data_IF_348359218045
#
_entry.id   IF_348359218045
#
_cell.length_a   1.000
_cell.length_b   1.000
_cell.length_c   1.000
_cell.angle_alpha   90.00
_cell.angle_beta   90.00
_cell.angle_gamma   90.00
#
_symmetry.space_group_name_H-M   'P 1'
#
loop_
_entity.id
_entity.type
_entity.pdbx_description
1 polymer ?
#
# COMPACT_ATOMS: atom_id res chain seq x y z
N UNK A 1 0.55 17.59 -3.54
CA UNK A 1 0.41 15.87 -3.18
C UNK A 1 0.35 15.48 -4.43
N UNK A 2 0.50 16.02 -5.59
CA UNK A 2 0.25 15.44 -7.13
C UNK A 2 1.45 14.22 -7.14
N UNK A 3 2.84 15.25 -6.88
CA UNK A 3 4.28 14.34 -7.47
C UNK A 3 3.92 12.91 -6.46
N UNK A 4 3.78 12.95 -5.72
CA UNK A 4 3.73 11.82 -4.60
C UNK A 4 2.95 10.74 -5.50
N UNK A 5 1.47 11.37 -5.27
CA UNK A 5 0.53 10.26 -6.31
C UNK A 5 1.19 9.91 -7.57
N UNK A 6 2.36 10.44 -8.30
CA UNK A 6 2.55 9.91 -9.88
C UNK A 6 3.95 8.70 -9.33
N UNK A 7 4.50 9.40 -8.10
CA UNK A 7 6.08 8.64 -7.92
C UNK A 7 5.65 7.55 -7.71
N UNK A 8 4.77 7.59 -6.17
CA UNK A 8 4.50 6.74 -5.58
C UNK A 8 3.65 5.13 -5.90
N UNK A 9 3.94 3.80 -4.98
CA UNK A 9 3.30 2.84 -6.07
C UNK A 9 1.59 2.73 -5.72
N UNK A 10 0.62 2.39 -6.81
CA UNK A 10 -0.10 2.92 -7.11
C UNK A 10 -1.08 2.10 -5.57
N UNK A 11 -0.85 0.91 -5.19
CA UNK A 11 -1.00 -0.28 -4.01
C UNK A 11 -0.97 0.63 -2.84
N UNK A 12 0.23 1.55 -2.90
CA UNK A 12 0.18 2.78 -1.39
C UNK A 12 -0.74 3.34 -1.34
N UNK A 13 -0.96 4.53 -2.87
CA UNK A 13 -1.27 5.41 -2.96
C UNK A 13 -3.08 5.03 -2.57
N UNK A 14 -3.48 3.64 -2.83
CA UNK A 14 -4.63 3.04 -3.01
C UNK A 14 -5.35 3.10 -1.24
N UNK A 15 -3.68 2.10 -0.77
CA UNK A 15 -3.92 1.90 0.59
C UNK A 15 -3.97 3.40 1.37
N UNK A 16 -3.50 4.24 1.30
CA UNK A 16 -3.40 5.47 1.97
C UNK A 16 -5.16 5.82 1.95
N UNK A 17 -5.54 6.21 0.87
CA UNK A 17 -7.01 6.63 0.22
C UNK A 17 -8.32 5.91 0.75
N UNK A 18 -8.04 4.32 0.89
CA UNK A 18 -8.70 3.52 1.46
C UNK A 18 -8.61 3.96 2.93
N UNK A 19 -7.61 3.88 4.05
CA UNK A 19 -7.28 4.09 5.05
C UNK A 19 -7.99 5.47 5.72
N UNK A 20 -8.11 6.54 4.89
CA UNK A 20 -8.46 7.98 5.17
C UNK A 20 -9.73 7.86 4.89
N UNK A 21 -10.33 7.22 4.01
CA UNK A 21 -12.13 6.67 3.83
C UNK A 21 -12.30 6.17 4.65
N UNK A 22 -11.92 4.71 5.54
CA UNK A 22 -12.51 3.89 6.60
C UNK A 22 -12.46 5.39 7.76
N UNK A 23 -11.50 6.26 8.07
CA UNK A 23 -11.47 6.72 9.41
C UNK A 23 -12.23 8.05 9.48
N UNK A 24 -12.59 8.49 8.19
CA UNK A 24 -13.96 9.53 8.07
C UNK A 24 -15.22 9.10 7.35
N UNK A 25 -15.35 8.35 6.96
CA UNK A 25 -16.09 7.91 6.33
C UNK A 25 -16.67 8.25 5.17
N UNK A 26 -17.50 7.59 3.96
CA UNK A 26 -17.60 7.72 2.25
C UNK A 26 -18.73 8.61 2.76
N UNK A 27 -19.18 9.48 3.07
CA UNK A 27 -20.59 10.48 3.06
C UNK A 27 -20.05 11.22 2.13
N UNK A 28 -21.72 11.43 1.15
CA UNK A 28 -21.42 12.87 -0.23
C UNK A 28 -21.23 14.40 -0.28
N UNK A 29 -20.29 14.72 -0.32
CA UNK A 29 -20.06 16.08 0.06
C UNK A 29 -21.25 16.79 -0.12
N UNK A 30 -21.71 16.53 -1.74
CA UNK A 30 -22.97 17.34 -2.01
C UNK A 30 -24.11 17.11 -1.35
N UNK A 31 -24.78 16.14 -0.77
CA UNK A 31 -25.69 15.97 0.25
C UNK A 31 -25.42 16.55 1.71
N UNK A 32 -24.38 16.15 2.21
CA UNK A 32 -23.86 16.23 3.48
C UNK A 32 -22.56 17.19 4.00
N UNK A 33 -22.87 18.49 4.67
CA UNK A 33 -21.69 18.59 5.36
C UNK A 33 -21.58 18.08 6.80
N UNK A 34 -20.40 17.62 6.96
CA UNK A 34 -19.63 17.00 8.48
C UNK A 34 -18.97 17.45 8.48
N UNK A 35 -18.71 17.88 9.74
CA UNK A 35 -18.02 19.12 11.11
C UNK A 35 -17.57 18.01 11.95
N UNK A 36 -16.24 17.76 12.04
CA UNK A 36 -15.57 17.35 13.34
C UNK A 36 -14.69 17.78 14.24
N UNK A 37 -15.46 17.85 15.54
CA UNK A 37 -14.98 18.50 16.69
C UNK A 37 -14.23 17.97 17.32
N UNK A 38 -13.08 18.22 18.20
CA UNK A 38 -11.85 17.40 18.65
C UNK A 38 -11.24 18.06 19.72
N UNK A 39 -10.67 17.53 20.45
CA UNK A 39 -9.81 18.68 21.71
C UNK A 39 -8.49 18.40 20.77
N UNK A 40 -7.76 19.73 20.93
CA UNK A 40 -6.09 20.05 20.12
C UNK A 40 -5.17 18.64 20.51
N UNK A 41 -5.24 17.64 21.71
CA UNK A 41 -4.49 16.69 22.19
C UNK A 41 -4.68 15.35 21.81
N UNK A 42 -6.18 15.11 21.57
CA UNK A 42 -6.72 14.03 20.87
C UNK A 42 -6.73 14.12 19.44
N UNK A 43 -6.52 15.36 18.15
CA UNK A 43 -5.95 15.58 17.33
C UNK A 43 -4.78 15.55 17.37
N UNK A 44 -3.82 16.01 17.75
CA UNK A 44 -2.38 15.53 17.89
C UNK A 44 -1.69 14.12 17.88
N UNK A 45 -2.70 13.54 18.82
CA UNK A 45 -2.81 12.27 19.14
C UNK A 45 -3.23 11.54 17.52
N UNK A 46 -3.97 11.59 16.79
CA UNK A 46 -4.33 11.17 15.79
C UNK A 46 -3.65 11.70 14.70
N UNK A 47 -3.07 13.00 14.48
CA UNK A 47 -2.16 13.02 13.48
C UNK A 47 -0.49 12.57 13.41
N UNK A 48 -0.36 11.97 14.58
CA UNK A 48 0.61 11.28 14.95
C UNK A 48 0.78 9.81 14.94
N UNK A 49 -0.63 9.34 15.29
CA UNK A 49 -0.99 7.55 14.69
C UNK A 49 -0.65 7.25 13.22
N UNK A 50 -1.29 8.74 12.04
CA UNK A 50 -1.71 8.66 11.30
C UNK A 50 -0.30 8.78 10.25
N UNK A 51 0.75 9.86 10.92
CA UNK A 51 2.41 9.84 10.35
C UNK A 51 3.06 8.58 10.46
N UNK A 52 2.61 7.42 11.84
CA UNK A 52 3.80 6.21 11.82
C UNK A 52 2.32 5.00 11.39
N UNK A 53 0.93 5.50 10.39
CA UNK A 53 0.33 4.33 9.37
C UNK A 53 1.17 4.47 8.33
N UNK A 54 1.58 6.01 8.10
CA UNK A 54 2.24 6.16 6.80
C UNK A 54 3.70 5.86 6.92
N UNK A 55 4.19 5.67 7.55
CA UNK A 55 5.92 4.91 8.41
C UNK A 55 5.48 3.26 7.88
N UNK A 56 4.99 3.08 8.45
CA UNK A 56 4.19 1.53 8.09
C UNK A 56 4.24 0.94 7.33
N UNK A 57 3.06 2.02 6.44
CA UNK A 57 3.13 1.41 4.75
C UNK A 57 4.04 1.13 4.40
N UNK A 58 5.76 2.22 4.32
CA UNK A 58 6.69 1.76 3.82
C UNK A 58 7.85 0.75 3.83
N UNK A 59 7.27 0.81 5.45
CA UNK A 59 7.97 -0.65 5.86
C UNK A 59 7.57 -2.01 5.39
N UNK A 60 6.13 -2.04 5.58
CA UNK A 60 5.61 -2.98 4.94
C UNK A 60 5.54 -3.17 3.47
N UNK A 61 5.63 -2.48 2.41
CA UNK A 61 5.77 -2.65 1.18
C UNK A 61 7.22 -3.37 0.67
N UNK A 62 8.32 -2.28 1.78
CA UNK A 62 9.51 -3.22 1.59
C UNK A 62 9.43 -4.52 1.61
N UNK A 63 9.03 -4.99 2.94
CA UNK A 63 9.20 -6.09 3.20
C UNK A 63 8.41 -7.46 2.20
N UNK A 64 7.49 -6.88 1.61
CA UNK A 64 6.42 -7.33 0.76
C UNK A 64 6.79 -7.81 -0.53
N UNK A 65 7.94 -6.57 -1.25
CA UNK A 65 8.64 -6.36 -2.47
C UNK A 65 10.09 -7.10 -2.14
N UNK A 66 10.70 -7.47 -1.01
CA UNK A 66 11.51 -8.41 -0.50
C UNK A 66 11.17 -9.75 -0.57
N UNK A 67 9.93 -9.99 0.08
CA UNK A 67 9.41 -10.99 -0.39
C UNK A 67 9.50 -11.69 -1.58
N UNK A 68 8.87 -11.15 -2.57
CA UNK A 68 8.42 -11.62 -3.83
C UNK A 68 9.58 -11.34 -4.60
N UNK A 69 10.91 -10.61 -4.46
CA UNK A 69 12.15 -10.50 -4.97
C UNK A 69 12.92 -11.80 -4.63
N UNK A 70 12.78 -12.44 -2.91
CA UNK A 70 13.51 -13.39 -2.67
C UNK A 70 12.92 -14.54 -3.82
N UNK A 71 11.33 -15.02 -3.38
CA UNK A 71 10.76 -16.04 -4.35
C UNK A 71 11.03 -16.25 -5.58
N UNK A 72 11.25 -14.88 -6.44
CA UNK A 72 11.83 -15.15 -7.75
C UNK A 72 13.12 -15.83 -7.46
N UNK A 73 13.73 -16.23 -7.24
CA UNK A 73 15.28 -16.28 -6.79
C UNK A 73 15.28 -17.90 -5.92
N UNK A 74 14.43 -18.11 -5.02
CA UNK A 74 14.29 -18.82 -4.04
C UNK A 74 13.76 -20.69 -4.82
N UNK A 75 12.90 -20.36 -6.40
CA UNK A 75 12.58 -21.27 -7.09
C UNK A 75 12.79 -20.73 -9.00
N UNK A 76 13.56 -21.56 -9.27
CA UNK A 76 13.24 -21.38 -10.83
C UNK A 76 11.41 -21.03 -11.46
N UNK A 77 10.75 -20.23 -11.03
CA UNK A 77 9.63 -20.01 -11.54
C UNK A 77 9.80 -20.81 -13.19
N UNK A 78 8.82 -21.68 -13.85
CA UNK A 78 8.80 -22.03 -15.01
C UNK A 78 8.39 -20.74 -15.23
N UNK A 79 9.57 -20.04 -16.04
CA UNK A 79 9.40 -18.41 -16.96
C UNK A 79 7.58 -18.17 -17.70
N UNK A 80 6.94 -17.62 -16.16
CA UNK A 80 6.03 -17.09 -17.10
C UNK A 80 6.14 -15.82 -17.76
N UNK A 81 6.51 -16.33 -19.16
CA UNK A 81 6.39 -15.65 -20.65
C UNK A 81 5.03 -14.89 -20.60
N UNK A 82 4.56 -13.54 -19.86
CA UNK A 82 3.27 -13.51 -19.66
C UNK A 82 3.25 -12.01 -20.78
N UNK A 83 4.20 -12.12 -21.52
CA UNK A 83 4.10 -10.91 -22.06
C UNK A 83 4.98 -11.52 -23.74
N UNK A 84 5.06 -12.68 -24.46
CA UNK A 84 4.27 -13.10 -25.28
C UNK A 84 4.33 -14.39 -25.73
N UNK A 85 2.81 -14.64 -25.57
CA UNK A 85 2.34 -16.21 -26.17
C UNK A 85 3.35 -16.28 -28.01
N UNK A 86 3.85 -16.89 -28.10
CA UNK A 86 4.25 -17.00 -29.80
C UNK A 86 3.11 -17.20 -30.04
N UNK A 87 1.84 -18.08 -29.98
CA UNK A 87 0.54 -18.50 -30.24
C UNK A 87 -0.66 -17.88 -29.88
N UNK A 88 -1.17 -17.05 -30.72
CA UNK A 88 -2.28 -16.49 -30.84
C UNK A 88 -3.53 -17.17 -30.46
N UNK A 89 -4.46 -16.51 -29.64
CA UNK A 89 -5.57 -17.18 -28.79
C UNK A 89 -6.48 -17.89 -30.10
N UNK A 90 -6.48 -19.07 -29.67
CA UNK A 90 -7.48 -20.40 -30.52
C UNK A 90 -6.82 -20.85 -31.93
N UNK A 91 -5.68 -20.84 -32.06
CA UNK A 91 -4.91 -21.39 -33.16
C UNK A 91 -4.20 -22.70 -33.09
N UNK A 92 -4.64 -23.17 -31.88
CA UNK A 92 -4.03 -25.02 -31.21
C UNK A 92 -5.62 -25.68 -31.91
N UNK A 93 -6.10 -25.28 -32.91
CA UNK A 93 -7.68 -26.14 -33.11
C UNK A 93 -6.82 -27.04 -33.93
N UNK A 94 -5.80 -27.99 -34.92
CA UNK A 94 -4.99 -28.49 -35.48
C UNK A 94 -4.14 -30.22 -34.52
N UNK A 95 -4.61 -30.55 -33.30
CA UNK A 95 -4.01 -31.15 -32.56
C UNK A 95 -4.32 -32.56 -32.91
N UNK A 96 -3.35 -33.99 -32.95
CA UNK A 96 -4.26 -35.03 -33.08
C UNK A 96 -3.42 -35.82 -31.84
N UNK A 97 -4.35 -36.33 -30.87
CA UNK A 97 -3.49 -37.15 -29.90
C UNK A 97 -4.28 -37.04 -28.51
N UNK A 98 -4.31 -38.35 -27.63
CA UNK A 98 -4.92 -38.09 -26.32
C UNK A 98 -3.79 -37.29 -24.89
N UNK A 99 -4.96 -36.74 -24.36
CA UNK A 99 -4.10 -36.61 -23.27
C UNK A 99 -4.35 -37.61 -21.85
N UNK A 100 -3.52 -37.67 -20.97
CA UNK A 100 -3.80 -38.16 -19.74
C UNK A 100 -3.87 -37.12 -18.49
N UNK A 101 -5.27 -37.15 -18.22
CA UNK A 101 -4.82 -36.35 -17.01
C UNK A 101 -5.01 -37.36 -15.58
N UNK A 102 -4.26 -36.58 -14.36
CA UNK A 102 -4.48 -37.59 -13.48
C UNK A 102 -5.25 -36.88 -12.57
N UNK A 103 -6.19 -37.53 -11.77
CA UNK A 103 -7.46 -37.21 -11.26
C UNK A 103 -7.18 -37.87 -9.81
N UNK A 104 -6.88 -37.21 -8.74
CA UNK A 104 -6.59 -37.46 -7.42
C UNK A 104 -8.16 -38.27 -7.12
N UNK A 105 -8.54 -38.73 -7.51
CA UNK A 105 -9.72 -39.92 -7.10
C UNK A 105 -10.16 -40.91 -7.54
N UNK A 106 -10.04 -40.53 -9.29
CA UNK A 106 -10.85 -41.92 -10.10
C UNK A 106 -9.39 -42.15 -10.96
N UNK A 107 -7.86 -41.69 -10.61
CA UNK A 107 -6.73 -41.90 -11.58
C UNK A 107 -6.18 -41.70 -12.82
N UNK A 108 -5.94 -42.10 -13.40
CA UNK A 108 -5.30 -41.72 -14.89
C UNK A 108 -6.58 -41.61 -16.23
N UNK A 109 -7.13 -40.41 -16.28
CA UNK A 109 -8.25 -40.12 -17.49
C UNK A 109 -7.57 -39.44 -18.67
N UNK A 110 -8.34 -40.56 -19.67
CA UNK A 110 -8.00 -40.11 -20.71
C UNK A 110 -8.61 -38.89 -21.36
N UNK A 111 -8.35 -38.19 -22.04
CA UNK A 111 -9.25 -37.17 -22.32
C UNK A 111 -8.35 -36.36 -24.17
N UNK A 112 -9.60 -35.96 -25.24
CA UNK A 112 -9.20 -35.69 -26.86
C UNK A 112 -7.99 -34.64 -26.27
N UNK A 113 -7.39 -34.32 -27.12
CA UNK A 113 -6.37 -33.15 -27.23
C UNK A 113 -6.99 -31.84 -27.43
N UNK A 114 -7.71 -32.00 -28.23
CA UNK A 114 -8.70 -30.66 -28.82
C UNK A 114 -9.69 -29.81 -27.84
N UNK A 115 -10.19 -31.40 -27.16
CA UNK A 115 -11.44 -31.21 -26.16
C UNK A 115 -10.30 -30.59 -24.77
N UNK A 116 -9.56 -30.84 -24.40
CA UNK A 116 -8.49 -30.30 -23.32
C UNK A 116 -7.85 -28.94 -23.27
N UNK A 117 -7.76 -28.73 -24.47
CA UNK A 117 -7.22 -27.52 -24.87
C UNK A 117 -8.40 -26.47 -25.13
N UNK A 118 -9.81 -26.49 -25.42
CA UNK A 118 -10.80 -25.29 -25.22
C UNK A 118 -11.02 -25.54 -23.82
N UNK A 119 -11.43 -26.81 -22.82
CA UNK A 119 -11.22 -26.66 -21.20
C UNK A 119 -9.93 -25.43 -20.86
N UNK A 120 -8.75 -26.06 -21.33
CA UNK A 120 -7.37 -24.98 -20.62
C UNK A 120 -7.84 -23.58 -20.93
N UNK A 121 -8.43 -23.30 -22.53
CA UNK A 121 -8.26 -21.70 -22.82
C UNK A 121 -10.19 -21.05 -22.17
N UNK A 122 -11.16 -21.84 -21.49
CA UNK A 122 -12.30 -21.38 -21.20
C UNK A 122 -11.32 -20.95 -19.49
N UNK A 123 -10.90 -22.14 -18.80
CA UNK A 123 -10.17 -22.23 -17.74
C UNK A 123 -9.58 -20.58 -17.37
N UNK A 124 -8.62 -20.42 -18.04
CA UNK A 124 -7.61 -19.56 -18.13
C UNK A 124 -8.72 -18.44 -18.55
N UNK A 125 -9.44 -18.10 -19.27
CA UNK A 125 -10.02 -16.95 -19.48
C UNK A 125 -10.91 -16.56 -18.24
N UNK A 126 -11.83 -17.92 -17.56
CA UNK A 126 -12.59 -17.78 -16.29
C UNK A 126 -11.82 -17.19 -15.21
N UNK A 127 -10.15 -17.28 -15.30
CA UNK A 127 -9.40 -16.95 -14.26
C UNK A 127 -8.75 -15.85 -14.24
N UNK A 128 -8.23 -15.08 -15.86
CA UNK A 128 -8.01 -13.92 -16.37
C UNK A 128 -9.45 -13.21 -15.74
N UNK A 129 -10.75 -13.17 -16.07
CA UNK A 129 -11.68 -12.49 -15.76
C UNK A 129 -12.05 -12.37 -14.07
N UNK A 130 -11.69 -13.34 -13.24
CA UNK A 130 -11.60 -13.34 -11.92
C UNK A 130 -10.60 -12.51 -11.20
N UNK A 131 -9.74 -13.20 -11.92
CA UNK A 131 -8.35 -11.24 -11.77
C UNK A 131 -9.01 -9.89 -11.65
N UNK A 132 -9.38 -9.79 -13.37
CA UNK A 132 -9.82 -8.51 -13.54
C UNK A 132 -10.94 -8.23 -12.40
N UNK A 133 -11.61 -8.84 -11.38
CA UNK A 133 -12.76 -8.95 -11.47
C UNK A 133 -12.51 -8.19 -9.90
N UNK A 134 -11.59 -9.31 -9.26
CA UNK A 134 -10.88 -8.95 -7.97
C UNK A 134 -9.88 -7.83 -8.15
N UNK A 135 -8.89 -7.05 -9.41
CA UNK A 135 -8.45 -6.09 -9.21
C UNK A 135 -9.13 -4.54 -9.01
N UNK A 136 -10.75 -5.12 -9.93
CA UNK A 136 -11.62 -3.81 -9.88
C UNK A 136 -12.34 -3.95 -8.28
N UNK A 137 -12.38 -4.75 -7.37
CA UNK A 137 -13.11 -4.73 -6.35
C UNK A 137 -12.29 -4.13 -5.05
N UNK A 138 -10.70 -3.51 -5.18
CA UNK A 138 -10.17 -2.48 -4.86
C UNK A 138 -9.34 -3.66 -3.47
N UNK A 139 -8.85 -4.68 -4.43
CA UNK A 139 -7.96 -5.72 -3.66
C UNK A 139 -6.69 -5.27 -3.98
N UNK A 140 -5.92 -4.61 -2.51
CA UNK A 140 -4.48 -4.20 -2.47
C UNK A 140 -3.99 -5.21 -1.27
N UNK A 141 -3.15 -5.37 -2.43
CA UNK A 141 -2.02 -6.91 -1.87
C UNK A 141 -1.57 -6.57 -0.63
N UNK A 142 -1.26 -5.10 -0.58
CA UNK A 142 -0.33 -4.39 0.25
C UNK A 142 -1.16 -4.28 2.02
N UNK A 143 -2.26 -3.81 1.87
CA UNK A 143 -3.19 -3.54 2.54
C UNK A 143 -3.77 -5.27 2.94
N UNK A 144 -3.65 -6.71 2.45
CA UNK A 144 -3.93 -7.68 2.50
C UNK A 144 -2.64 -8.28 3.07
N UNK A 145 -1.54 -8.02 2.81
CA UNK A 145 -0.26 -8.69 3.34
C UNK A 145 -0.81 -7.92 5.03
N UNK A 146 -1.02 -6.57 5.23
CA UNK A 146 -0.60 -6.26 6.40
C UNK A 146 -2.06 -6.64 7.25
N UNK A 147 -2.92 -6.99 7.02
CA UNK A 147 -4.34 -7.64 7.79
C UNK A 147 -3.73 -8.77 7.74
N UNK A 148 -2.86 -9.36 7.27
CA UNK A 148 -2.45 -11.03 7.44
C UNK A 148 -1.35 -10.92 8.35
N UNK A 149 -0.67 -10.25 8.74
CA UNK A 149 0.39 -9.70 10.10
C UNK A 149 -0.12 -10.28 10.94
N UNK A 150 0.13 -11.08 12.02
CA UNK A 150 0.73 -11.14 13.65
C UNK A 150 0.40 -9.54 14.18
N UNK A 151 0.15 -9.37 15.63
CA UNK A 151 0.09 -8.24 15.96
C UNK A 151 1.82 -7.45 16.30
N UNK A 152 2.20 -8.86 16.69
CA UNK A 152 3.46 -8.75 17.04
C UNK A 152 4.55 -8.08 15.71
N UNK A 153 4.13 -8.65 14.24
CA UNK A 153 4.91 -8.47 13.58
C UNK A 153 4.47 -6.62 12.90
N UNK A 154 3.41 -6.48 13.53
CA UNK A 154 2.64 -5.21 12.57
C UNK A 154 3.53 -4.06 13.75
N UNK A 155 3.45 -3.93 14.98
CA UNK A 155 4.13 -3.67 15.53
C UNK A 155 5.54 -3.28 15.35
N UNK A 156 6.69 -4.63 15.04
CA UNK A 156 7.77 -3.97 14.36
C UNK A 156 7.68 -3.15 13.62
N UNK A 157 6.75 -2.96 12.40
CA UNK A 157 7.20 -2.18 11.28
C UNK A 157 6.43 -0.39 12.14
N UNK A 158 6.27 -0.13 13.21
CA UNK A 158 6.35 0.70 14.14
C UNK A 158 7.47 1.06 14.76
N UNK A 159 7.21 -0.01 15.45
CA UNK A 159 8.72 -0.10 16.27
C UNK A 159 10.22 0.18 16.13
N UNK A 160 10.37 0.21 14.15
CA UNK A 160 11.87 0.45 13.84
C UNK A 160 11.89 1.29 13.41
N UNK A 161 11.23 2.50 14.25
CA UNK A 161 11.59 3.90 14.25
C UNK A 161 11.98 4.38 15.04
N UNK A 162 13.48 4.89 14.12
CA UNK A 162 14.41 5.73 15.29
C UNK A 162 13.99 6.88 15.84
N UNK A 163 14.88 7.00 16.81
CA UNK A 163 14.77 8.42 17.84
C UNK A 163 14.73 9.59 17.18
N UNK A 164 15.61 9.77 15.99
CA UNK A 164 15.58 11.16 15.34
C UNK A 164 14.25 11.27 14.59
N UNK A 165 13.26 10.08 14.05
CA UNK A 165 12.00 10.31 13.66
C UNK A 165 11.31 10.48 14.00
N UNK A 166 10.96 9.71 15.50
CA UNK A 166 9.92 9.72 16.17
C UNK A 166 9.68 11.06 17.05
N UNK A 167 11.04 11.79 17.30
CA UNK A 167 11.40 13.26 17.57
C UNK A 167 10.82 14.29 16.55
N UNK A 168 11.38 14.25 15.25
CA UNK A 168 10.90 14.97 14.42
C UNK A 168 9.11 14.91 13.83
N UNK A 169 8.48 13.99 13.94
CA UNK A 169 7.37 13.53 14.05
C UNK A 169 6.53 14.18 15.31
N UNK A 170 6.85 14.13 16.09
CA UNK A 170 6.34 14.77 17.08
C UNK A 170 6.78 16.44 17.80
N UNK A 171 7.81 17.10 16.94
CA UNK A 171 8.01 18.28 16.83
C UNK A 171 7.11 18.49 15.74
N UNK A 172 7.00 17.97 14.73
CA UNK A 172 6.21 18.35 13.38
C UNK A 172 4.57 18.68 13.52
N UNK A 173 4.18 17.38 14.45
CA UNK A 173 2.31 17.90 14.85
C UNK A 173 2.71 18.72 15.85
N UNK A 174 3.29 19.21 17.06
CA UNK A 174 3.33 20.36 17.69
C UNK A 174 3.47 21.77 17.11
N UNK A 175 3.97 21.95 15.94
CA UNK A 175 4.66 23.12 15.58
C UNK A 175 3.24 23.23 14.40
N UNK A 176 2.48 22.13 14.04
CA UNK A 176 1.37 22.11 12.67
C UNK A 176 0.32 22.58 13.85
N UNK A 177 -0.25 22.44 14.83
CA UNK A 177 -1.22 23.07 15.80
C UNK A 177 -0.88 24.04 16.44
N UNK A 178 0.21 24.75 16.26
CA UNK A 178 0.57 25.60 16.73
C UNK A 178 0.25 26.38 18.31
N UNK A 179 0.53 25.44 18.84
CA UNK A 179 0.00 25.29 20.19
C UNK A 179 1.60 25.03 21.20
N UNK A 180 2.14 25.59 21.51
CA UNK A 180 3.47 25.76 22.15
C UNK A 180 3.34 25.25 23.48
N UNK A 181 2.56 25.35 24.21
CA UNK A 181 1.89 24.76 25.65
C UNK A 181 0.80 23.90 25.84
N UNK A 182 1.23 22.58 25.94
CA UNK A 182 0.98 21.44 26.53
C UNK A 182 -0.58 21.73 27.38
N UNK A 183 -1.02 22.61 28.30
CA UNK A 183 -1.93 23.00 29.06
C UNK A 183 -3.16 23.66 28.05
N UNK A 184 -2.50 24.27 27.09
CA UNK A 184 -3.81 25.14 26.15
C UNK A 184 -4.54 23.77 24.83
N UNK A 185 -3.33 22.98 24.57
CA UNK A 185 -3.29 21.48 24.49
C UNK A 185 -5.10 20.78 24.36
N UNK A 186 -5.59 21.03 25.99
CA UNK A 186 -6.15 19.99 26.42
C UNK A 186 -7.56 21.01 26.15
N UNK A 187 -7.91 22.46 26.10
CA UNK A 187 -8.74 23.32 26.22
C UNK A 187 -8.79 23.62 24.65
N UNK A 188 -8.58 23.81 23.81
CA UNK A 188 -8.24 24.14 22.31
C UNK A 188 -9.11 23.45 21.77
N UNK A 189 -10.26 23.71 21.55
CA UNK A 189 -11.44 23.07 20.60
C UNK A 189 -11.23 23.48 19.27
N UNK A 190 -10.62 22.33 18.28
CA UNK A 190 -10.83 22.28 17.01
C UNK A 190 -11.94 21.76 15.91
N UNK A 191 -12.45 23.08 15.41
CA UNK A 191 -13.48 22.51 14.67
C UNK A 191 -12.92 22.46 13.19
N UNK A 192 -13.02 20.94 12.65
CA UNK A 192 -12.51 20.95 10.43
C UNK A 192 -13.66 20.23 9.84
N UNK A 193 -13.78 20.42 8.54
CA UNK A 193 -14.48 19.98 7.69
C UNK A 193 -14.10 18.38 7.18
N UNK A 194 -15.06 17.46 7.27
CA UNK A 194 -14.37 16.02 6.99
C UNK A 194 -13.42 15.99 5.70
N UNK A 195 -14.18 16.62 5.06
CA UNK A 195 -12.72 16.83 3.52
C UNK A 195 -11.64 17.42 3.70
N UNK A 196 -11.66 18.60 4.64
CA UNK A 196 -10.65 19.35 4.91
C UNK A 196 -9.11 18.27 6.26
N UNK A 197 -10.29 17.60 6.89
CA UNK A 197 -9.68 16.55 7.45
C UNK A 197 -8.80 15.69 7.01
N UNK A 198 -9.85 14.90 5.74
CA UNK A 198 -9.07 13.87 4.88
C UNK A 198 -7.93 14.34 3.99
N UNK A 199 -7.82 15.32 3.65
CA UNK A 199 -6.93 16.08 2.85
C UNK A 199 -5.56 16.57 4.07
N UNK A 200 -6.14 16.34 5.21
CA UNK A 200 -5.06 16.66 6.21
C UNK A 200 -4.09 15.08 6.34
N UNK A 201 -4.58 14.40 6.81
CA UNK A 201 -4.86 12.98 7.28
C UNK A 201 -3.87 12.24 6.30
N UNK A 202 -4.58 12.62 4.68
CA UNK A 202 -4.02 11.86 4.05
C UNK A 202 -2.81 12.35 3.56
N UNK A 203 -2.01 13.81 3.87
CA UNK A 203 -0.84 14.31 3.89
C UNK A 203 -0.16 13.99 4.65
N UNK A 204 -0.45 13.91 5.72
CA UNK A 204 0.10 13.24 7.31
C UNK A 204 0.32 11.88 6.81
N UNK A 205 0.04 11.10 6.07
CA UNK A 205 0.28 9.52 5.47
C UNK A 205 1.40 9.93 4.64
N UNK A 206 1.57 10.55 4.08
CA UNK A 206 2.18 11.09 2.71
C UNK A 206 3.87 11.75 3.80
N UNK A 207 3.75 11.91 4.40
CA UNK A 207 4.99 12.88 4.94
C UNK A 207 5.29 11.77 5.97
N UNK A 208 4.62 10.51 6.86
CA UNK A 208 5.44 9.36 7.63
C UNK A 208 5.80 8.71 7.03
N UNK A 209 5.34 8.31 5.32
CA UNK A 209 5.67 7.30 4.38
C UNK A 209 7.18 8.16 3.93
N UNK A 210 7.28 9.11 3.48
CA UNK A 210 8.67 9.84 3.21
C UNK A 210 9.54 10.20 4.53
N UNK A 211 9.24 10.35 5.36
CA UNK A 211 10.27 10.24 6.67
C UNK A 211 11.15 8.64 6.86
N UNK A 212 10.24 7.98 6.54
CA UNK A 212 10.84 6.34 6.23
C UNK A 212 12.27 6.40 4.91
N UNK A 213 11.75 7.11 3.88
CA UNK A 213 12.21 6.85 2.74
C UNK A 213 13.77 7.79 2.87
N UNK A 214 13.50 8.84 3.65
CA UNK A 214 14.41 9.96 4.40
C UNK A 214 15.81 9.04 5.28
N UNK A 215 15.01 8.51 6.34
CA UNK A 215 15.75 7.73 7.12
C UNK A 215 16.48 6.44 6.71
N UNK A 216 15.54 5.90 5.80
CA UNK A 216 16.56 4.83 5.18
C UNK A 216 18.19 5.31 4.44
N UNK A 217 17.62 6.09 3.62
CA UNK A 217 18.59 7.11 2.29
C UNK A 217 19.55 7.49 3.42
N UNK A 218 19.69 8.44 4.86
CA UNK A 218 20.05 8.64 5.85
C UNK A 218 20.97 7.65 6.97
N UNK A 219 20.80 6.56 7.03
CA UNK A 219 21.31 5.40 7.41
C UNK A 219 21.96 4.44 6.52
N UNK A 220 21.66 4.54 5.23
CA UNK A 220 22.64 4.18 4.19
C UNK A 220 23.73 4.82 3.61
N UNK A 221 23.23 6.36 3.63
CA UNK A 221 24.72 7.00 3.20
C UNK A 221 25.81 7.54 4.60
N UNK A 222 25.18 6.72 6.14
CA UNK A 222 25.93 7.10 7.17
C UNK A 222 27.03 5.93 6.56
N UNK A 223 26.99 4.99 6.54
CA UNK A 223 27.38 3.42 6.61
C UNK A 223 28.28 3.26 5.14
N UNK A 224 27.86 4.54 4.37
CA UNK A 224 28.88 4.59 2.94
C UNK A 224 29.43 5.72 3.12
N UNK A 225 29.82 6.59 4.56
CA UNK A 225 30.87 7.79 4.49
C UNK A 225 30.50 8.39 3.20
N UNK A 226 29.21 8.90 2.56
CA UNK A 226 29.66 9.94 1.39
C UNK A 226 29.18 11.24 2.13
N UNK A 227 29.69 12.48 1.78
CA UNK A 227 29.39 13.91 2.63
C UNK A 227 27.45 13.67 2.15
N UNK A 228 27.33 14.24 3.18
CA UNK A 228 25.98 14.67 3.06
C UNK A 228 25.09 15.27 2.46
N UNK A 229 24.20 14.98 1.36
CA UNK A 229 23.46 16.06 0.32
C UNK A 229 21.90 16.13 1.29
N UNK A 230 21.23 17.22 1.44
CA UNK A 230 20.36 17.82 2.13
C UNK A 230 19.26 17.34 1.20
N UNK A 231 18.68 16.35 1.54
CA UNK A 231 17.35 16.01 1.26
C UNK A 231 16.23 17.08 1.37
N UNK A 232 16.07 17.59 0.28
CA UNK A 232 14.67 18.70 -0.31
C UNK A 232 13.28 17.86 0.17
N UNK A 233 13.01 18.27 1.44
CA UNK A 233 11.33 18.21 2.02
C UNK A 233 10.69 18.45 0.20
N UNK A 234 9.38 18.14 -0.26
CA UNK A 234 8.68 18.70 -1.23
C UNK A 234 8.21 20.27 -0.66
N UNK A 235 8.33 21.04 -1.89
CA UNK A 235 8.08 22.56 -1.48
C UNK A 235 6.52 22.61 -1.33
N UNK A 236 6.07 23.06 -0.04
CA UNK A 236 5.16 23.64 0.48
C UNK A 236 4.56 24.28 -0.69
N UNK A 237 3.56 24.35 -1.28
CA UNK A 237 2.36 25.16 -2.07
C UNK A 237 2.82 26.35 -1.43
N UNK A 238 3.42 27.20 -2.01
CA UNK A 238 3.26 28.83 -1.47
C UNK A 238 1.74 29.12 -1.85
N UNK A 239 1.48 29.97 -1.03
CA UNK A 239 -0.16 30.57 -0.76
C UNK A 239 -0.95 31.34 -2.13
#
# INVERSE_FOLDING_TARGET
MELFVKRAPKQVVDAMRQTVANMIGTLPPQFFSVNVTTVAENLAQLMYSVMMTGYMFRNAQYRLELQQSLEHIALPEPKDNMDVSDYAPGTQKKVTGEVIKWNKITGPEKMDAVKYIEFLESEVEELKRQVTRRSANGHNELLDYIKSLEPQNLKDLTNSAGEDVVFAMNAFVKRLLAVSDPAQMKIAVTQTTAPELANLLYWLMVVGYSIRNIEVRFDMERVLDSPPKLAELPPGEDI
#
